data_IF_612903416400
#
_entry.id   IF_612903416400
#
_cell.length_a   1.000
_cell.length_b   1.000
_cell.length_c   1.000
_cell.angle_alpha   90.00
_cell.angle_beta   90.00
_cell.angle_gamma   90.00
#
_symmetry.space_group_name_H-M   'P 1'
#
loop_
_entity.id
_entity.type
_entity.pdbx_description
1 polymer ?
#
# COMPACT_ATOMS: atom_id res chain seq x y z
N UNK A 1 51.99 77.22 3.54
CA UNK A 1 50.34 77.09 3.65
C UNK A 1 50.13 75.44 3.55
N UNK A 2 49.98 74.79 4.49
CA UNK A 2 49.63 73.51 3.90
C UNK A 2 48.33 73.32 4.11
N UNK A 3 47.05 72.80 3.55
CA UNK A 3 45.86 72.62 4.13
C UNK A 3 45.05 71.34 4.26
N UNK A 4 45.50 70.65 5.45
CA UNK A 4 45.18 69.44 5.66
C UNK A 4 43.77 68.98 5.11
N UNK A 5 43.02 68.28 4.00
CA UNK A 5 41.64 68.13 4.25
C UNK A 5 42.02 66.62 5.25
N UNK A 6 41.24 66.51 5.85
CA UNK A 6 40.70 65.07 6.68
C UNK A 6 39.62 64.80 6.25
N UNK A 7 39.42 63.83 4.77
CA UNK A 7 38.45 62.45 4.42
C UNK A 7 37.50 62.01 5.56
N UNK A 8 36.75 62.34 5.99
CA UNK A 8 35.29 61.60 6.82
C UNK A 8 34.92 60.30 6.24
N UNK A 9 35.27 58.65 6.22
CA UNK A 9 35.21 57.90 5.63
C UNK A 9 33.83 57.62 6.75
N UNK A 10 32.53 57.12 6.38
CA UNK A 10 31.67 56.70 6.79
C UNK A 10 31.38 55.38 6.30
N UNK A 11 31.56 54.58 7.06
CA UNK A 11 31.33 53.17 6.73
C UNK A 11 29.83 52.73 6.83
N UNK A 12 28.88 52.95 6.15
CA UNK A 12 27.45 52.65 6.06
C UNK A 12 27.55 50.60 6.11
N UNK A 13 27.23 50.82 7.54
CA UNK A 13 27.03 49.10 7.85
C UNK A 13 25.60 49.17 7.37
N UNK A 14 25.60 48.14 5.87
CA UNK A 14 24.34 47.38 5.63
C UNK A 14 24.25 46.10 5.80
N UNK A 15 23.19 46.05 7.24
CA UNK A 15 22.79 44.89 7.93
C UNK A 15 22.05 43.83 6.81
N UNK A 16 22.59 43.15 6.33
CA UNK A 16 21.67 42.14 5.33
C UNK A 16 21.16 41.16 6.41
N UNK A 17 19.91 41.14 6.67
CA UNK A 17 18.96 40.12 7.22
C UNK A 17 18.54 39.14 6.12
N UNK A 18 19.32 37.84 6.40
CA UNK A 18 19.38 36.84 5.84
C UNK A 18 17.83 36.22 6.70
N UNK A 19 16.71 36.24 5.79
CA UNK A 19 15.64 36.10 6.11
C UNK A 19 15.68 34.04 5.57
N UNK A 20 16.34 32.95 6.16
CA UNK A 20 15.86 31.77 6.31
C UNK A 20 14.83 31.31 6.55
N UNK A 21 14.01 31.50 4.98
CA UNK A 21 12.65 30.60 5.06
C UNK A 21 12.83 29.00 5.13
N UNK A 22 12.78 28.69 6.56
CA UNK A 22 12.18 27.20 6.90
C UNK A 22 11.18 26.70 6.46
N UNK A 23 11.53 26.27 5.30
CA UNK A 23 10.00 25.55 4.03
C UNK A 23 10.17 24.08 5.28
N UNK A 24 9.24 24.50 6.32
CA UNK A 24 8.50 23.03 7.16
C UNK A 24 7.43 22.79 5.69
N UNK A 25 7.51 21.30 5.02
CA UNK A 25 7.34 20.38 4.10
C UNK A 25 6.62 19.92 4.97
N UNK A 26 5.54 20.08 5.38
CA UNK A 26 4.04 19.42 6.24
C UNK A 26 4.06 18.10 5.08
N UNK A 27 4.69 16.80 5.39
CA UNK A 27 4.36 15.91 4.37
C UNK A 27 2.57 15.10 4.99
N UNK A 28 1.66 15.65 4.85
CA UNK A 28 0.56 14.85 4.85
C UNK A 28 0.61 13.62 3.98
N UNK A 29 1.12 12.89 4.89
CA UNK A 29 0.80 11.53 4.81
C UNK A 29 -0.64 11.11 4.57
N UNK A 30 -1.54 11.08 3.72
CA UNK A 30 -2.52 11.12 3.12
C UNK A 30 -2.74 9.47 2.60
N UNK A 31 -2.41 8.69 3.56
CA UNK A 31 -2.73 7.23 3.41
C UNK A 31 -3.82 6.97 2.85
N UNK A 32 -4.30 7.27 1.78
CA UNK A 32 -5.48 7.40 1.01
C UNK A 32 -5.82 5.67 0.85
N UNK A 33 -6.39 5.24 0.35
CA UNK A 33 -6.54 3.15 0.13
C UNK A 33 -6.52 3.35 -1.52
N UNK A 34 -6.09 4.31 -2.05
CA UNK A 34 -5.64 4.60 -3.54
C UNK A 34 -4.20 3.95 -3.47
N UNK A 35 -3.39 4.47 -2.50
CA UNK A 35 -1.88 4.32 -3.06
C UNK A 35 -1.42 2.90 -2.24
N UNK A 36 -2.21 2.33 -2.29
CA UNK A 36 -1.83 0.20 -1.97
C UNK A 36 -1.78 -0.27 -3.40
N UNK A 37 -1.06 -1.30 -3.91
CA UNK A 37 -1.27 -2.41 -4.76
C UNK A 37 -2.37 -3.01 -4.85
N UNK A 38 -2.69 -2.99 -6.05
CA UNK A 38 -3.94 -3.84 -6.69
C UNK A 38 -3.11 -5.61 -6.13
N UNK A 39 -4.52 -7.11 -6.15
CA UNK A 39 -3.71 -8.07 -6.00
C UNK A 39 -2.45 -8.61 -6.45
N UNK A 40 -2.62 -8.37 -8.03
CA UNK A 40 -1.56 -8.32 -9.24
C UNK A 40 -0.09 -7.65 -8.81
N UNK A 41 -0.22 -6.68 -8.20
CA UNK A 41 0.86 -5.75 -8.21
C UNK A 41 1.83 -6.11 -6.61
N UNK A 42 0.77 -6.36 -6.10
CA UNK A 42 1.24 -6.70 -4.48
C UNK A 42 1.97 -7.80 -4.54
N UNK A 43 1.71 -8.82 -4.11
CA UNK A 43 2.56 -10.11 -4.12
C UNK A 43 2.94 -10.76 -2.96
N UNK A 44 4.00 -11.98 -2.58
CA UNK A 44 4.89 -12.03 -1.39
C UNK A 44 6.25 -12.33 -1.86
N UNK A 45 7.30 -11.35 -0.36
CA UNK A 45 8.61 -11.22 -1.35
C UNK A 45 9.36 -11.02 -2.99
N UNK A 46 7.94 -9.60 -3.36
CA UNK A 46 8.61 -9.62 -4.60
C UNK A 46 8.28 -10.56 -5.87
N UNK A 47 7.66 -12.00 -5.15
CA UNK A 47 7.05 -12.99 -6.36
C UNK A 47 5.23 -12.79 -6.20
N UNK A 48 4.55 -12.92 -7.79
CA UNK A 48 3.41 -12.85 -7.78
C UNK A 48 2.47 -14.28 -7.19
N UNK A 49 1.72 -13.94 -6.35
CA UNK A 49 0.65 -15.09 -5.88
C UNK A 49 -0.13 -15.71 -6.81
N UNK A 50 -1.11 -14.04 -7.50
CA UNK A 50 -2.45 -14.23 -8.07
C UNK A 50 -2.25 -13.98 -9.65
N UNK A 51 -2.61 -15.04 -10.73
CA UNK A 51 -2.83 -14.95 -11.98
C UNK A 51 -3.91 -14.11 -12.64
N UNK A 52 -4.26 -13.86 -13.37
CA UNK A 52 -5.62 -13.14 -14.29
C UNK A 52 -5.99 -14.57 -15.20
N UNK A 53 -7.08 -14.97 -14.92
CA UNK A 53 -7.94 -16.11 -15.61
C UNK A 53 -8.85 -15.55 -16.22
N UNK A 54 -9.44 -14.33 -16.78
CA UNK A 54 -10.38 -13.58 -17.51
C UNK A 54 -10.50 -12.71 -16.97
N UNK A 55 -10.28 -11.48 -17.96
CA UNK A 55 -10.68 -9.67 -18.22
C UNK A 55 -11.44 -9.36 -19.14
N UNK A 56 -12.25 -8.50 -18.35
CA UNK A 56 -12.92 -8.10 -19.51
C UNK A 56 -13.60 -6.27 -19.24
N UNK A 57 -14.45 -5.74 -19.81
CA UNK A 57 -14.66 -4.57 -19.13
C UNK A 57 -15.74 -4.68 -17.70
N UNK A 58 -16.47 -5.32 -17.08
CA UNK A 58 -17.06 -5.70 -16.15
C UNK A 58 -16.50 -5.91 -14.94
N UNK A 59 -16.02 -7.17 -15.53
CA UNK A 59 -14.68 -7.90 -14.57
C UNK A 59 -13.50 -8.26 -14.37
N UNK A 60 -12.46 -9.14 -13.63
CA UNK A 60 -11.64 -9.54 -14.09
C UNK A 60 -11.83 -11.06 -12.71
N UNK A 61 -11.12 -11.79 -13.19
CA UNK A 61 -11.23 -13.23 -12.31
C UNK A 61 -10.34 -13.59 -12.02
N UNK A 62 -9.39 -13.39 -11.04
CA UNK A 62 -7.71 -13.87 -10.25
C UNK A 62 -7.98 -15.36 -9.68
N UNK A 63 -6.80 -16.24 -10.10
CA UNK A 63 -6.25 -17.23 -9.52
C UNK A 63 -5.57 -16.82 -8.68
N UNK A 64 -5.96 -17.19 -7.21
CA UNK A 64 -4.67 -17.22 -6.25
C UNK A 64 -3.69 -18.25 -5.67
N UNK A 65 -2.80 -18.38 -5.55
CA UNK A 65 -1.83 -19.82 -4.72
C UNK A 65 -0.99 -19.32 -3.75
N UNK A 66 -1.25 -19.99 -2.79
CA UNK A 66 -0.37 -19.81 -1.21
C UNK A 66 0.10 -20.95 -0.66
N UNK A 67 1.27 -21.13 -1.35
CA UNK A 67 1.82 -22.31 -0.40
C UNK A 67 2.19 -22.32 0.99
N UNK A 68 2.31 -22.95 1.62
CA UNK A 68 2.58 -22.82 3.38
C UNK A 68 3.91 -21.83 3.56
N UNK A 69 3.38 -21.10 3.83
CA UNK A 69 4.25 -19.59 4.58
C UNK A 69 4.25 -18.68 3.58
N UNK A 70 3.32 -18.46 2.25
CA UNK A 70 3.55 -17.52 1.20
C UNK A 70 2.47 -16.63 1.72
N UNK A 71 1.82 -15.48 1.64
CA UNK A 71 0.89 -14.61 1.79
C UNK A 71 0.90 -13.79 0.62
N UNK A 72 0.23 -12.68 1.31
CA UNK A 72 0.18 -11.49 0.48
C UNK A 72 0.56 -10.06 0.69
N UNK A 73 1.43 -9.18 0.11
CA UNK A 73 1.31 -8.35 1.37
C UNK A 73 -0.16 -7.30 1.18
N UNK A 74 0.21 -6.27 2.35
CA UNK A 74 -1.11 -5.74 2.36
C UNK A 74 -1.65 -4.65 0.82
N UNK A 75 -2.43 -5.00 0.11
CA UNK A 75 -3.80 -4.28 -0.77
C UNK A 75 -4.65 -3.92 -0.75
N UNK A 76 -5.36 -3.61 -1.71
CA UNK A 76 -6.71 -3.64 -1.69
C UNK A 76 -7.23 -4.20 -2.40
N UNK A 77 -8.80 -5.22 -2.82
CA UNK A 77 -9.39 -5.16 -3.17
C UNK A 77 -10.65 -4.19 -4.03
N UNK A 78 -10.91 -3.96 -5.10
CA UNK A 78 -12.41 -3.43 -5.38
C UNK A 78 -13.23 -4.54 -4.97
N UNK A 79 -14.86 -4.11 -5.11
CA UNK A 79 -16.06 -5.17 -4.65
C UNK A 79 -16.03 -6.38 -5.19
N UNK A 80 -16.10 -7.13 -4.39
CA UNK A 80 -15.51 -8.96 -5.04
C UNK A 80 -16.38 -10.24 -4.47
N UNK A 81 -16.08 -11.08 -5.30
CA UNK A 81 -16.41 -12.47 -4.34
C UNK A 81 -15.48 -13.29 -4.68
N UNK A 82 -15.16 -13.99 -3.61
CA UNK A 82 -14.33 -14.71 -3.38
C UNK A 82 -14.52 -16.49 -3.15
N UNK A 83 -13.82 -17.43 -3.72
CA UNK A 83 -14.50 -18.79 -3.50
C UNK A 83 -13.09 -19.85 -3.34
N UNK A 84 -13.07 -20.18 -2.13
CA UNK A 84 -11.89 -21.56 -1.75
C UNK A 84 -12.23 -22.49 -2.50
N UNK A 85 -10.96 -22.54 -3.47
CA UNK A 85 -10.57 -23.85 -4.45
C UNK A 85 -10.02 -25.11 -3.10
N UNK A 86 -8.88 -24.95 -2.98
CA UNK A 86 -8.42 -25.78 -1.23
C UNK A 86 -8.14 -24.69 -0.19
N UNK A 87 -8.93 -25.02 0.71
CA UNK A 87 -8.86 -24.46 2.44
C UNK A 87 -7.43 -24.28 2.62
N UNK A 88 -7.10 -23.67 3.72
CA UNK A 88 -6.39 -23.68 4.83
C UNK A 88 -6.21 -22.94 5.81
N UNK A 89 -5.30 -22.24 6.79
CA UNK A 89 -5.41 -21.66 7.90
C UNK A 89 -4.21 -20.22 7.40
N UNK A 90 -4.90 -19.36 7.87
CA UNK A 90 -4.81 -17.87 7.40
C UNK A 90 -4.35 -16.54 8.75
N UNK A 91 -3.32 -16.43 9.13
CA UNK A 91 -3.02 -15.05 9.61
C UNK A 91 -3.70 -13.46 8.53
N UNK A 92 -4.49 -12.87 9.22
CA UNK A 92 -5.13 -12.29 8.36
C UNK A 92 -4.80 -10.77 9.10
N UNK A 93 -4.93 -9.53 8.24
CA UNK A 93 -4.57 -8.28 8.84
C UNK A 93 -5.12 -7.26 7.98
N UNK A 94 -6.70 -6.49 8.39
CA UNK A 94 -7.14 -5.95 8.19
C UNK A 94 -7.58 -4.31 9.42
N UNK A 95 -9.04 -3.77 8.78
CA UNK A 95 -9.18 -2.67 10.06
C UNK A 95 -10.08 -3.57 10.94
N UNK A 96 -10.07 -4.87 11.64
CA UNK A 96 -10.43 -5.19 12.68
C UNK A 96 -9.11 -5.89 13.26
N UNK A 97 -8.02 -5.63 13.10
CA UNK A 97 -6.82 -6.03 13.59
C UNK A 97 -6.24 -7.62 12.62
N UNK A 98 -5.48 -8.04 13.62
CA UNK A 98 -4.58 -9.14 13.50
C UNK A 98 -5.54 -10.24 14.15
N UNK A 99 -5.77 -11.60 13.22
CA UNK A 99 -6.50 -12.84 13.68
C UNK A 99 -6.31 -14.00 12.64
N UNK A 100 -6.30 -14.96 13.16
CA UNK A 100 -6.35 -16.49 12.53
C UNK A 100 -7.70 -16.78 12.28
N UNK A 101 -7.84 -17.33 10.88
CA UNK A 101 -8.97 -17.68 10.22
C UNK A 101 -8.65 -19.15 9.56
N UNK A 102 -9.35 -20.37 10.18
CA UNK A 102 -9.70 -21.59 9.11
C UNK A 102 -10.70 -20.88 7.78
N UNK A 103 -9.81 -21.33 6.47
CA UNK A 103 -10.88 -21.25 5.46
C UNK A 103 -11.23 -22.10 4.89
N UNK A 104 -12.37 -23.14 5.05
CA UNK A 104 -12.69 -24.82 4.50
C UNK A 104 -12.71 -24.30 2.54
N UNK A 105 -12.35 -25.82 1.86
CA UNK A 105 -13.00 -25.52 0.96
C UNK A 105 -14.71 -25.30 0.68
N UNK A 106 -15.08 -24.83 -0.72
CA UNK A 106 -16.08 -24.20 -0.79
C UNK A 106 -16.46 -23.45 -0.22
N UNK A 107 -15.67 -22.42 0.48
CA UNK A 107 -16.37 -21.18 1.63
C UNK A 107 -16.45 -19.97 0.38
N UNK A 108 -17.40 -19.27 0.14
CA UNK A 108 -17.83 -17.93 -0.86
C UNK A 108 -17.76 -16.68 0.51
N UNK A 109 -16.72 -16.09 0.13
CA UNK A 109 -16.89 -14.80 0.47
C UNK A 109 -16.37 -13.18 -0.12
N UNK A 110 -16.49 -12.13 0.46
CA UNK A 110 -16.66 -11.47 -0.54
C UNK A 110 -17.21 -9.41 0.28
N UNK A 111 -17.30 -8.79 -0.73
CA UNK A 111 -17.41 -7.71 0.01
C UNK A 111 -18.37 -6.83 -1.19
N UNK A 112 -19.18 -5.96 -1.47
CA UNK A 112 -19.42 -5.03 -2.14
C UNK A 112 -18.61 -3.90 -1.96
N UNK A 113 -17.79 -3.41 -1.40
CA UNK A 113 -17.21 -2.39 -1.53
C UNK A 113 -15.83 -2.60 -1.30
N UNK A 114 -14.78 -1.48 -1.48
CA UNK A 114 -13.63 -1.67 -1.41
C UNK A 114 -12.92 -2.07 -0.07
N UNK A 115 -11.71 -3.40 -0.07
CA UNK A 115 -11.43 -3.90 1.49
C UNK A 115 -10.38 -3.95 1.18
N UNK A 116 -9.13 -4.02 2.56
CA UNK A 116 -7.80 -3.63 1.99
C UNK A 116 -7.34 -4.87 3.32
N UNK A 117 -6.42 -5.81 2.88
CA UNK A 117 -6.22 -6.49 3.85
C UNK A 117 -4.91 -6.86 3.59
N UNK A 118 -4.08 -7.65 4.43
CA UNK A 118 -2.97 -8.54 4.18
C UNK A 118 -3.29 -9.88 4.87
N UNK A 119 -2.71 -11.08 4.32
CA UNK A 119 -2.95 -12.64 4.75
C UNK A 119 -1.33 -13.14 4.69
N UNK A 120 -1.41 -14.22 5.74
CA UNK A 120 -0.23 -15.43 5.43
C UNK A 120 -1.04 -16.67 5.37
N UNK A 121 -0.50 -17.66 4.65
CA UNK A 121 -0.65 -19.01 4.83
C UNK A 121 0.10 -19.36 6.26
N UNK A 122 -0.18 -19.66 7.43
CA UNK A 122 0.22 -20.09 8.00
C UNK A 122 -0.22 -21.56 8.81
N UNK A 123 -0.87 -22.25 7.76
CA UNK A 123 -1.22 -23.87 7.62
C UNK A 123 0.07 -24.45 7.05
N UNK A 124 0.14 -25.73 6.93
CA UNK A 124 1.11 -26.69 6.04
C UNK A 124 1.15 -26.97 4.54
N UNK A 125 -0.13 -27.09 4.44
CA UNK A 125 -0.93 -27.50 3.18
C UNK A 125 -1.10 -25.50 2.24
N UNK A 126 -1.12 -26.11 0.41
CA UNK A 126 -1.01 -24.92 -0.32
C UNK A 126 -2.54 -24.59 -0.20
N UNK A 127 -2.81 -23.31 -0.34
CA UNK A 127 -4.51 -23.13 -0.56
C UNK A 127 -4.79 -22.10 -1.90
N UNK A 128 -6.04 -22.46 -2.66
CA UNK A 128 -6.18 -21.90 -3.51
C UNK A 128 -7.74 -21.14 -3.48
N UNK A 129 -7.49 -20.13 -4.53
CA UNK A 129 -8.17 -19.14 -4.56
C UNK A 129 -9.13 -18.73 -5.72
N UNK A 130 -10.18 -18.75 -6.16
CA UNK A 130 -10.58 -17.42 -7.07
C UNK A 130 -11.39 -16.56 -6.39
N UNK A 131 -11.07 -15.09 -7.35
CA UNK A 131 -11.37 -13.67 -6.62
C UNK A 131 -12.31 -12.86 -8.23
N UNK A 132 -13.41 -12.98 -7.82
CA UNK A 132 -14.26 -12.57 -9.10
C UNK A 132 -14.46 -10.85 -8.70
N UNK A 133 -13.50 -9.77 -9.06
CA UNK A 133 -13.67 -8.52 -9.01
C UNK A 133 -14.53 -7.83 -10.03
N UNK A 134 -15.16 -6.92 -9.51
CA UNK A 134 -16.01 -6.19 -10.33
C UNK A 134 -15.23 -4.54 -10.46
N UNK A 135 -15.97 -4.43 -11.86
CA UNK A 135 -15.16 -3.10 -12.43
C UNK A 135 -15.66 -1.58 -11.98
#
# INVERSE_FOLDING_TARGET
MILRYKAFFTFNSVLFILFVFSSCNTETTKNSEHDLPDPLEAGWNGERVCEVLKENDELRILKCIFPAGVGHEKHYHPPHVGYTLVGGKFRMIDSRGTREVNVPEGYVFGSDSVTVHEVLNIGENTAEFLIIEYK
#
